data_IF_642369519158
#
_entry.id   IF_642369519158
#
_cell.length_a   1.000
_cell.length_b   1.000
_cell.length_c   1.000
_cell.angle_alpha   90.00
_cell.angle_beta   90.00
_cell.angle_gamma   90.00
#
_symmetry.space_group_name_H-M   'P 1'
#
loop_
_entity.id
_entity.type
_entity.pdbx_description
1 polymer ?
#
# COMPACT_ATOMS: atom_id res chain seq x y z
N UNK A 1 -15.39 7.24 16.50
CA UNK A 1 -14.72 6.37 15.36
C UNK A 1 -12.84 7.29 15.14
N UNK A 2 -12.87 8.53 15.68
CA UNK A 2 -11.49 8.81 16.08
C UNK A 2 -10.59 7.54 16.72
N UNK A 3 -11.32 7.75 18.06
CA UNK A 3 -10.25 6.53 18.63
C UNK A 3 -10.03 5.33 18.32
N UNK A 4 -10.93 4.89 17.11
CA UNK A 4 -10.50 3.72 16.58
C UNK A 4 -9.00 3.67 15.38
N UNK A 5 -9.59 4.92 14.85
CA UNK A 5 -8.29 5.67 14.03
C UNK A 5 -6.96 5.58 14.56
N UNK A 6 -6.74 5.87 15.76
CA UNK A 6 -5.83 6.20 16.65
C UNK A 6 -5.08 5.00 17.05
N UNK A 7 -6.02 4.11 17.61
CA UNK A 7 -5.60 2.65 18.39
C UNK A 7 -4.71 1.97 16.62
N UNK A 8 -5.72 2.28 15.95
CA UNK A 8 -5.40 0.68 14.99
C UNK A 8 -3.96 1.93 13.42
N UNK A 9 -3.96 3.49 13.78
CA UNK A 9 -2.51 3.98 13.17
C UNK A 9 -2.46 5.08 13.89
N UNK A 10 -1.72 4.91 14.49
CA UNK A 10 -0.90 6.05 15.50
C UNK A 10 -0.37 7.19 14.66
N UNK A 11 0.20 6.99 13.43
CA UNK A 11 0.52 8.24 12.65
C UNK A 11 -0.30 8.95 11.86
N UNK A 12 -1.49 8.57 12.46
CA UNK A 12 -2.39 9.19 11.77
C UNK A 12 -3.09 10.42 13.13
N UNK A 13 -2.93 10.16 13.80
CA UNK A 13 -2.65 11.05 15.27
C UNK A 13 -2.79 12.69 15.25
N UNK A 14 -1.61 13.02 14.43
CA UNK A 14 -1.76 14.83 14.21
C UNK A 14 -2.65 15.80 12.77
N UNK A 15 -2.62 14.25 12.03
CA UNK A 15 -4.02 14.59 11.85
C UNK A 15 -5.60 14.56 12.24
N UNK A 16 -6.10 13.71 13.06
CA UNK A 16 -7.10 13.67 13.93
C UNK A 16 -7.51 15.04 15.07
N UNK A 17 -5.82 15.18 15.53
CA UNK A 17 -5.77 16.31 16.70
C UNK A 17 -6.37 18.09 15.67
N UNK A 18 -5.55 17.94 14.10
CA UNK A 18 -6.12 19.24 13.54
C UNK A 18 -7.56 19.37 13.24
N UNK A 19 -8.32 18.22 12.74
CA UNK A 19 -9.44 18.34 12.17
C UNK A 19 -10.30 17.87 13.49
N UNK A 20 -9.97 17.91 15.19
CA UNK A 20 -10.40 17.63 16.22
C UNK A 20 -10.48 19.69 16.46
N UNK A 21 -9.34 20.47 16.65
CA UNK A 21 -9.15 21.10 16.89
C UNK A 21 -9.77 21.89 16.08
N UNK A 22 -9.63 22.18 14.94
CA UNK A 22 -10.90 23.30 13.43
C UNK A 22 -11.89 22.77 13.79
N UNK A 23 -12.42 21.58 14.24
CA UNK A 23 -14.08 21.47 14.43
C UNK A 23 -14.54 21.80 15.39
N UNK A 24 -13.76 21.85 16.46
CA UNK A 24 -14.30 22.20 17.76
C UNK A 24 -13.88 23.30 18.54
N UNK A 25 -12.89 23.87 18.09
CA UNK A 25 -12.35 25.30 18.28
C UNK A 25 -13.20 26.31 19.29
N UNK A 26 -14.32 26.42 18.96
CA UNK A 26 -15.66 26.93 19.69
C UNK A 26 -16.45 26.11 20.52
N UNK A 27 -16.39 24.74 20.46
CA UNK A 27 -17.12 23.86 21.38
C UNK A 27 -17.58 24.42 22.80
N UNK A 28 -18.81 24.36 22.67
CA UNK A 28 -19.34 24.27 24.44
C UNK A 28 -18.65 22.76 25.14
N UNK A 29 -18.13 22.68 26.70
CA UNK A 29 -17.89 21.85 27.50
C UNK A 29 -19.11 20.42 26.93
N UNK A 30 -20.49 20.62 26.90
CA UNK A 30 -20.84 19.61 26.74
C UNK A 30 -20.26 18.45 25.33
N UNK A 31 -20.66 19.24 23.81
CA UNK A 31 -19.65 18.40 23.42
C UNK A 31 -17.88 18.12 23.33
N UNK A 32 -17.20 18.80 23.67
CA UNK A 32 -16.05 18.11 24.45
C UNK A 32 -15.89 16.93 25.19
N UNK A 33 -16.70 16.69 26.18
CA UNK A 33 -16.94 15.78 26.92
C UNK A 33 -17.61 14.58 26.18
N UNK A 34 -18.40 15.02 25.76
CA UNK A 34 -18.85 13.96 24.84
C UNK A 34 -17.68 13.22 23.84
N UNK A 35 -17.17 13.64 23.15
CA UNK A 35 -15.91 13.32 22.50
C UNK A 35 -14.87 12.93 23.07
N UNK A 36 -14.42 13.24 24.48
CA UNK A 36 -13.82 13.44 25.67
C UNK A 36 -14.00 11.55 25.64
N UNK A 37 -15.42 11.28 26.30
CA UNK A 37 -15.88 10.18 26.54
C UNK A 37 -15.92 8.82 25.29
N UNK A 38 -16.11 9.21 24.45
CA UNK A 38 -16.33 8.62 22.98
C UNK A 38 -14.35 8.10 22.91
N UNK A 39 -13.74 8.93 22.90
CA UNK A 39 -12.05 8.53 22.79
C UNK A 39 -11.73 7.88 23.82
N UNK A 40 -11.83 8.28 25.20
CA UNK A 40 -11.95 7.17 26.62
C UNK A 40 -12.22 6.29 25.78
N UNK A 41 -13.40 5.85 26.01
CA UNK A 41 -14.32 4.18 26.12
C UNK A 41 -13.63 3.76 25.15
N UNK A 42 -12.41 3.74 23.85
CA UNK A 42 -12.01 3.23 22.42
C UNK A 42 -10.55 2.66 23.18
N UNK A 43 -10.04 3.79 23.97
CA UNK A 43 -8.91 3.74 24.57
C UNK A 43 -8.65 2.54 25.78
N UNK A 44 -10.09 2.91 26.87
CA UNK A 44 -10.33 1.82 27.54
C UNK A 44 -10.30 0.57 27.08
N UNK A 45 -11.00 -0.17 26.06
CA UNK A 45 -11.26 -0.80 25.47
C UNK A 45 -10.17 -1.81 24.59
N UNK A 46 -9.05 -0.93 23.95
CA UNK A 46 -7.91 -1.17 23.76
C UNK A 46 -6.85 -1.40 24.43
N UNK A 47 -6.69 -0.95 25.42
CA UNK A 47 -6.11 -1.47 26.79
C UNK A 47 -6.44 -2.41 27.19
N UNK A 48 -7.80 -2.59 27.47
CA UNK A 48 -8.31 -3.90 28.27
C UNK A 48 -7.66 -5.16 27.14
N UNK A 49 -8.27 -5.27 25.76
CA UNK A 49 -8.02 -5.83 24.69
C UNK A 49 -6.14 -6.10 24.57
N UNK A 50 -5.72 -5.20 24.74
CA UNK A 50 -4.38 -5.59 24.70
C UNK A 50 -3.54 -6.15 25.94
N UNK A 51 -4.14 -5.90 27.21
CA UNK A 51 -3.74 -6.93 28.35
C UNK A 51 -4.51 -8.57 28.33
N UNK A 52 -5.07 -8.17 28.07
CA UNK A 52 -6.12 -9.80 27.39
C UNK A 52 -5.28 -10.44 26.42
N UNK A 53 -4.72 -9.59 25.40
CA UNK A 53 -3.84 -10.89 24.67
C UNK A 53 -2.27 -10.46 24.21
N UNK A 54 -1.73 -9.59 25.29
CA UNK A 54 -0.51 -9.40 24.64
C UNK A 54 0.33 -8.98 26.11
N UNK A 55 -0.64 -9.43 26.85
CA UNK A 55 0.16 -9.43 28.69
C UNK A 55 -0.11 -8.08 29.49
N UNK A 56 -0.34 -6.94 28.53
CA UNK A 56 -0.02 -5.19 28.96
C UNK A 56 -1.21 -4.33 28.43
N UNK A 57 -1.24 -3.79 29.07
CA UNK A 57 -2.30 -2.42 28.01
C UNK A 57 -0.97 -1.99 27.18
N UNK A 58 -1.96 -1.24 26.20
CA UNK A 58 -2.07 -0.65 25.33
C UNK A 58 -0.17 -1.52 24.74
N UNK A 59 -0.22 -2.47 24.44
CA UNK A 59 1.05 -3.07 24.46
C UNK A 59 1.31 -3.08 22.72
N UNK A 60 0.19 -2.96 21.88
CA UNK A 60 0.35 -3.12 20.26
C UNK A 60 1.27 -1.48 20.07
N UNK A 61 0.65 -0.34 21.10
CA UNK A 61 1.35 0.52 20.70
C UNK A 61 2.26 1.20 21.39
N UNK A 62 2.72 0.82 22.13
CA UNK A 62 4.15 1.08 22.53
C UNK A 62 5.30 -0.15 21.98
N UNK A 63 4.65 -1.26 21.97
CA UNK A 63 5.74 -2.11 21.15
C UNK A 63 6.14 -1.61 19.61
N UNK A 64 5.03 -1.14 18.67
CA UNK A 64 4.88 -0.88 18.06
C UNK A 64 5.87 0.77 17.87
N UNK A 65 5.78 1.97 18.67
CA UNK A 65 7.09 2.59 18.92
C UNK A 65 8.61 2.44 19.25
N UNK A 66 8.43 1.45 19.62
CA UNK A 66 9.45 0.75 20.58
C UNK A 66 10.18 0.13 19.18
N UNK A 67 9.58 -1.06 18.41
CA UNK A 67 10.15 -1.46 17.24
C UNK A 67 10.67 -0.53 16.32
N UNK A 68 9.85 0.51 15.90
CA UNK A 68 9.84 1.59 14.43
C UNK A 68 10.79 2.64 15.18
N UNK A 69 10.79 2.89 16.17
CA UNK A 69 11.96 4.06 16.68
C UNK A 69 12.72 3.97 17.40
N UNK A 70 12.69 2.98 17.86
CA UNK A 70 13.76 2.81 19.18
C UNK A 70 15.08 1.44 18.63
N UNK A 71 13.88 0.44 18.09
CA UNK A 71 15.16 -0.54 17.29
C UNK A 71 15.46 -0.27 16.09
N UNK A 72 14.44 0.70 14.97
CA UNK A 72 14.71 0.84 13.74
C UNK A 72 14.18 0.04 12.77
N UNK A 73 13.60 -0.83 13.23
CA UNK A 73 13.27 -2.16 12.51
C UNK A 73 12.53 -1.55 10.99
N UNK A 74 11.71 -0.85 11.18
CA UNK A 74 10.86 0.44 9.73
C UNK A 74 12.04 0.57 9.17
N UNK A 75 13.23 0.64 9.37
CA UNK A 75 14.63 0.66 8.31
C UNK A 75 14.80 0.00 7.58
N UNK A 76 15.15 -1.33 7.92
CA UNK A 76 15.08 -2.58 7.13
C UNK A 76 14.75 -2.38 6.03
N UNK A 77 13.48 -2.12 6.03
CA UNK A 77 12.53 -2.32 4.52
C UNK A 77 12.76 -1.23 3.98
N UNK A 78 13.98 -0.48 4.09
CA UNK A 78 14.52 0.67 3.27
C UNK A 78 13.96 1.87 3.78
N UNK A 79 15.07 2.90 3.44
CA UNK A 79 14.54 4.48 3.68
C UNK A 79 14.46 5.45 2.56
N UNK A 80 13.51 6.54 2.54
CA UNK A 80 13.30 7.41 0.79
C UNK A 80 12.99 8.76 1.76
N UNK A 81 13.56 9.12 0.80
CA UNK A 81 13.87 10.88 0.85
C UNK A 81 12.54 11.83 1.23
N UNK A 82 12.32 12.81 1.94
CA UNK A 82 10.83 13.31 1.90
C UNK A 82 10.07 13.64 0.93
N UNK A 83 10.52 14.01 -0.54
CA UNK A 83 9.87 14.09 -1.39
C UNK A 83 8.89 13.16 -2.26
N UNK A 84 9.05 11.61 -1.22
CA UNK A 84 8.66 10.51 -2.46
C UNK A 84 7.45 10.59 -2.61
N UNK A 85 6.28 10.70 -2.01
CA UNK A 85 5.03 10.96 -1.95
C UNK A 85 4.66 11.95 -3.22
N UNK A 86 5.22 13.20 -3.10
CA UNK A 86 5.13 13.92 -3.76
C UNK A 86 5.40 13.69 -5.61
N UNK A 87 6.66 12.97 -5.66
CA UNK A 87 7.65 12.11 -6.57
C UNK A 87 6.30 11.18 -6.90
N UNK A 88 5.94 10.19 -6.66
CA UNK A 88 4.92 9.51 -6.51
C UNK A 88 3.38 9.42 -7.18
N UNK A 89 3.05 10.64 -6.62
CA UNK A 89 1.93 11.33 -7.25
C UNK A 89 2.12 11.80 -8.50
N UNK A 90 3.27 12.84 -8.48
CA UNK A 90 3.44 13.67 -10.00
C UNK A 90 4.08 12.21 -11.15
N UNK A 91 4.34 10.79 -10.53
CA UNK A 91 4.44 10.02 -11.37
C UNK A 91 3.43 9.28 -11.81
N UNK A 92 2.40 9.28 -11.18
CA UNK A 92 0.94 8.48 -11.23
C UNK A 92 0.02 9.72 -12.94
N UNK A 93 0.15 10.98 -11.83
CA UNK A 93 -0.67 12.02 -12.20
C UNK A 93 -0.06 12.16 -14.04
N UNK A 94 1.17 12.30 -13.67
CA UNK A 94 1.98 12.89 -15.21
C UNK A 94 1.70 14.26 -15.26
N UNK A 95 1.45 14.48 -16.66
CA UNK A 95 0.45 16.04 -17.48
C UNK A 95 -0.57 16.05 -16.41
N UNK A 96 -1.81 15.24 -15.84
CA UNK A 96 -2.73 15.55 -15.28
C UNK A 96 -2.71 15.97 -14.14
N UNK A 97 -1.33 15.78 -13.31
CA UNK A 97 -1.24 16.25 -12.24
C UNK A 97 -1.34 18.20 -11.99
N UNK A 98 -0.98 18.62 -12.92
CA UNK A 98 -1.01 20.51 -12.71
C UNK A 98 -3.09 20.94 -12.74
N UNK A 99 -3.52 20.14 -13.76
CA UNK A 99 -5.14 20.31 -13.36
C UNK A 99 -5.78 19.88 -12.03
N UNK A 100 -5.18 18.54 -11.34
CA UNK A 100 -5.75 17.86 -10.53
C UNK A 100 -5.29 19.21 -8.97
N UNK A 101 -4.06 19.53 -9.13
CA UNK A 101 -3.50 20.70 -8.14
C UNK A 101 -4.19 21.77 -8.52
N UNK A 102 -4.76 22.06 -9.29
CA UNK A 102 -5.79 23.71 -9.58
C UNK A 102 -6.89 23.18 -8.67
N UNK A 103 -7.96 22.16 -8.90
CA UNK A 103 -8.97 21.41 -8.87
C UNK A 103 -8.99 20.85 -7.23
N UNK A 104 -7.71 20.63 -6.87
CA UNK A 104 -7.61 20.25 -5.52
C UNK A 104 -7.97 21.90 -4.76
N UNK A 105 -7.05 22.64 -5.07
CA UNK A 105 -6.65 23.78 -4.87
C UNK A 105 -7.90 24.91 -4.89
N UNK A 106 -9.02 24.67 -5.27
CA UNK A 106 -9.93 25.78 -5.60
C UNK A 106 -11.14 24.95 -4.97
N UNK A 107 -11.33 23.43 -4.70
CA UNK A 107 -11.93 22.34 -3.56
C UNK A 107 -11.49 22.99 -2.14
N UNK A 108 -10.37 23.11 -1.60
CA UNK A 108 -9.48 23.89 -1.02
C UNK A 108 -9.91 24.97 -0.11
N UNK A 109 -10.42 26.22 -1.07
CA UNK A 109 -11.12 27.03 -1.04
C UNK A 109 -12.24 26.78 -0.30
N UNK A 110 -13.11 26.25 -1.14
CA UNK A 110 -14.51 26.00 -0.13
C UNK A 110 -14.59 25.34 0.80
N UNK A 111 -13.41 24.27 1.03
CA UNK A 111 -13.00 22.42 1.69
C UNK A 111 -12.01 22.76 2.58
N UNK A 112 -11.49 24.03 3.82
CA UNK A 112 -10.30 24.19 3.96
C UNK A 112 -9.32 22.83 4.80
N UNK A 113 -10.91 22.51 5.73
CA UNK A 113 -10.66 21.21 6.75
C UNK A 113 -9.96 19.91 5.53
N UNK A 114 -10.56 19.66 5.16
CA UNK A 114 -10.12 18.67 4.20
C UNK A 114 -8.87 18.76 3.44
N UNK A 115 -8.40 19.71 2.96
CA UNK A 115 -7.03 20.13 2.84
C UNK A 115 -5.89 20.50 3.81
N UNK A 116 -6.32 20.72 4.95
CA UNK A 116 -5.47 21.06 6.24
C UNK A 116 -5.03 18.84 6.67
N UNK A 117 -6.08 18.22 6.48
CA UNK A 117 -5.89 17.09 6.87
C UNK A 117 -5.15 16.12 5.93
N UNK A 118 -5.55 16.90 5.20
CA UNK A 118 -4.36 15.93 3.85
C UNK A 118 -2.74 16.29 3.88
N UNK A 119 -2.66 17.85 4.44
CA UNK A 119 -1.55 18.37 4.40
C UNK A 119 -0.82 17.75 5.53
N UNK A 120 -1.45 17.79 7.02
CA UNK A 120 -0.91 17.06 7.70
C UNK A 120 -0.14 15.46 7.82
N UNK A 121 -1.30 14.97 7.29
CA UNK A 121 -1.07 13.54 6.94
C UNK A 121 -0.17 13.09 5.83
N UNK A 122 0.26 14.06 4.56
CA UNK A 122 1.63 13.88 4.05
C UNK A 122 2.82 14.66 4.78
N UNK A 123 2.65 15.71 5.46
CA UNK A 123 3.80 16.24 6.40
C UNK A 123 4.34 15.05 7.43
N UNK A 124 3.31 15.04 7.92
CA UNK A 124 3.58 13.41 9.55
C UNK A 124 4.31 12.01 8.79
N UNK A 125 4.04 11.64 7.32
CA UNK A 125 4.79 10.71 6.38
C UNK A 125 5.70 10.61 5.83
N UNK A 126 6.00 12.22 5.68
CA UNK A 126 7.00 12.56 5.06
C UNK A 126 8.58 12.52 5.56
N UNK A 127 7.95 12.20 6.91
CA UNK A 127 8.91 13.06 8.21
C UNK A 127 9.87 11.05 8.65
N UNK A 128 9.11 10.27 8.05
CA UNK A 128 9.25 9.01 8.71
C UNK A 128 10.20 8.21 7.38
N UNK A 129 11.22 7.73 7.72
CA UNK A 129 12.31 7.29 6.80
C UNK A 129 11.74 6.15 6.06
N UNK A 130 10.94 5.19 6.57
CA UNK A 130 10.43 4.19 6.06
C UNK A 130 8.90 4.76 5.65
N UNK A 131 8.80 4.37 3.89
CA UNK A 131 7.22 5.01 3.18
C UNK A 131 6.92 4.35 2.16
N UNK A 132 5.70 3.71 2.31
CA UNK A 132 4.81 3.15 1.37
C UNK A 132 3.60 4.21 1.18
N UNK A 133 3.33 3.86 -0.27
CA UNK A 133 2.06 4.54 -0.60
C UNK A 133 0.87 4.43 -0.10
N UNK A 134 0.89 3.04 0.73
CA UNK A 134 -0.37 2.85 1.28
C UNK A 134 -0.74 3.94 2.26
N UNK A 135 0.54 4.40 2.87
CA UNK A 135 0.56 4.85 4.48
C UNK A 135 -0.39 6.06 4.34
N UNK A 136 -0.50 7.21 2.95
CA UNK A 136 -1.14 8.34 2.89
C UNK A 136 -2.32 8.28 2.26
N UNK A 137 -3.07 7.01 1.67
CA UNK A 137 -4.05 6.81 1.15
C UNK A 137 -5.19 7.63 1.88
N UNK A 138 -5.55 7.86 3.21
CA UNK A 138 -6.81 8.86 3.20
C UNK A 138 -6.49 10.03 2.73
N UNK A 139 -5.04 10.57 2.77
CA UNK A 139 -4.59 11.74 2.18
C UNK A 139 -4.94 12.23 0.69
N UNK A 140 -4.97 10.60 -0.09
CA UNK A 140 -5.10 10.75 -1.51
C UNK A 140 -6.31 10.97 -1.48
N UNK A 141 -7.62 10.06 -0.84
CA UNK A 141 -8.73 10.32 -0.73
C UNK A 141 -9.11 11.83 -0.84
N UNK A 142 -8.72 12.38 0.51
CA UNK A 142 -8.96 13.70 0.53
C UNK A 142 -8.75 14.80 -0.14
N UNK A 143 -7.76 14.66 -1.21
CA UNK A 143 -6.73 15.58 -2.58
C UNK A 143 -8.24 15.10 -3.53
N UNK A 144 -8.69 14.09 -3.41
CA UNK A 144 -9.95 13.41 -4.86
C UNK A 144 -11.12 14.24 -4.50
N UNK A 145 -11.44 14.03 -3.34
CA UNK A 145 -12.61 14.98 -2.66
C UNK A 145 -12.48 16.35 -2.93
N UNK A 146 -11.23 16.95 -2.73
CA UNK A 146 -11.41 18.35 -3.36
C UNK A 146 -10.99 18.90 -4.67
N UNK A 147 -10.78 17.79 -5.25
CA UNK A 147 -10.57 17.95 -6.85
C UNK A 147 -12.03 18.04 -7.71
N UNK A 148 -12.84 16.90 -7.27
CA UNK A 148 -14.19 17.21 -7.03
C UNK A 148 -14.82 18.16 -7.15
N UNK A 149 -14.49 18.82 -5.61
CA UNK A 149 -15.56 19.56 -5.41
C UNK A 149 -14.98 21.12 -6.33
N UNK A 150 -13.38 20.86 -6.46
CA UNK A 150 -13.32 22.03 -7.61
C UNK A 150 -13.78 21.98 -8.99
N UNK A 151 -14.01 20.72 -9.01
CA UNK A 151 -13.92 20.77 -10.53
C UNK A 151 -15.60 20.61 -10.78
N UNK A 152 -16.40 20.33 -9.58
CA UNK A 152 -18.00 21.05 -9.70
C UNK A 152 -18.21 22.69 -9.27
N UNK A 153 -17.30 23.32 -9.15
CA UNK A 153 -17.14 24.71 -9.03
C UNK A 153 -16.92 25.28 -10.19
N UNK A 154 -16.09 24.70 -11.25
CA UNK A 154 -15.55 25.39 -12.33
C UNK A 154 -16.57 25.34 -13.35
N UNK A 155 -17.12 23.90 -12.93
CA UNK A 155 -18.34 23.78 -14.04
C UNK A 155 -19.36 24.71 -14.02
N UNK A 156 -19.61 25.30 -12.73
CA UNK A 156 -20.38 26.09 -12.12
C UNK A 156 -20.25 27.52 -12.64
N UNK A 157 -19.23 27.83 -12.51
CA UNK A 157 -18.58 28.94 -13.52
C UNK A 157 -18.80 29.33 -14.71
N UNK A 158 -18.45 27.92 -15.14
CA UNK A 158 -18.49 27.72 -16.71
C UNK A 158 -20.21 27.73 -17.33
N UNK A 159 -20.90 27.17 -16.54
CA UNK A 159 -22.15 27.29 -16.53
C UNK A 159 -22.44 28.65 -16.75
N UNK A 160 -22.47 29.22 -15.88
CA UNK A 160 -22.93 30.95 -15.38
C UNK A 160 -22.17 31.97 -16.41
N UNK A 161 -21.38 31.64 -16.71
CA UNK A 161 -20.58 32.21 -18.25
C UNK A 161 -21.45 31.80 -19.76
N UNK A 162 -21.87 30.72 -19.50
CA UNK A 162 -22.46 30.63 -20.89
C UNK A 162 -23.83 31.25 -20.95
N UNK A 163 -24.63 30.92 -19.58
CA UNK A 163 -25.79 31.76 -19.48
C UNK A 163 -25.49 33.16 -19.48
N UNK A 164 -24.44 33.47 -19.10
CA UNK A 164 -24.18 35.19 -19.59
C UNK A 164 -24.45 35.51 -20.68
N UNK A 165 -24.12 34.82 -21.79
CA UNK A 165 -23.52 35.31 -23.69
C UNK A 165 -24.91 34.64 -24.33
N UNK A 166 -26.40 34.12 -23.16
CA UNK A 166 -27.53 34.56 -23.70
C UNK A 166 -28.22 32.57 -23.97
N UNK A 167 -26.70 31.87 -23.44
CA UNK A 167 -27.07 30.31 -23.25
C UNK A 167 -28.38 29.67 -22.49
N UNK A 168 -29.34 29.14 -22.73
CA UNK A 168 -30.19 28.57 -22.13
C UNK A 168 -29.83 28.00 -20.60
N UNK A 169 -30.38 27.62 -19.71
CA UNK A 169 -29.75 27.68 -18.57
C UNK A 169 -29.51 25.79 -18.53
N UNK A 170 -30.50 25.40 -18.98
CA UNK A 170 -30.00 23.95 -19.12
C UNK A 170 -28.98 22.72 -20.07
N UNK A 171 -29.35 24.02 -21.51
CA UNK A 171 -28.27 23.92 -22.28
C UNK A 171 -26.40 23.85 -21.66
N UNK A 172 -26.48 25.24 -21.16
CA UNK A 172 -25.34 25.90 -20.44
C UNK A 172 -24.86 24.52 -19.46
N UNK A 173 -25.70 24.22 -18.58
CA UNK A 173 -25.21 23.41 -17.76
C UNK A 173 -24.82 21.88 -18.32
N UNK A 174 -25.81 21.60 -19.19
CA UNK A 174 -25.28 19.93 -19.77
C UNK A 174 -24.21 20.47 -20.64
N UNK A 175 -23.52 21.47 -21.28
CA UNK A 175 -22.17 22.05 -22.12
C UNK A 175 -21.10 21.52 -20.85
N UNK A 176 -21.39 22.45 -19.73
CA UNK A 176 -20.13 22.23 -18.76
C UNK A 176 -19.83 20.67 -17.92
N UNK A 177 -21.09 20.30 -17.79
CA UNK A 177 -21.17 18.55 -17.19
C UNK A 177 -20.02 18.05 -18.92
N UNK A 178 -21.02 18.34 -19.60
CA UNK A 178 -20.13 17.60 -20.78
C UNK A 178 -18.46 17.76 -20.98
N UNK A 179 -18.06 19.02 -20.49
CA UNK A 179 -16.63 19.18 -20.97
C UNK A 179 -15.90 18.47 -19.27
N UNK A 180 -16.73 18.91 -18.23
CA UNK A 180 -16.43 18.03 -17.65
C UNK A 180 -16.12 16.79 -17.26
N UNK A 181 -16.43 15.95 -17.97
CA UNK A 181 -17.01 14.56 -18.41
C UNK A 181 -15.66 14.52 -19.47
N UNK A 182 -15.01 15.17 -20.55
CA UNK A 182 -14.56 15.06 -21.51
C UNK A 182 -12.92 15.43 -20.89
N UNK A 183 -12.99 16.31 -20.13
CA UNK A 183 -11.53 16.22 -19.35
C UNK A 183 -11.57 15.49 -18.82
N UNK A 184 -12.28 14.92 -17.85
CA UNK A 184 -11.94 13.72 -16.48
C UNK A 184 -11.20 12.46 -17.15
N UNK A 185 -12.63 12.13 -18.28
CA UNK A 185 -12.04 11.23 -19.34
C UNK A 185 -10.23 10.84 -19.69
N UNK A 186 -9.94 12.20 -20.59
CA UNK A 186 -8.72 12.49 -21.13
C UNK A 186 -7.52 12.21 -19.56
N UNK A 187 -7.94 12.69 -18.50
CA UNK A 187 -7.25 12.54 -17.26
C UNK A 187 -7.55 11.25 -17.19
N UNK A 188 -8.36 10.34 -17.24
CA UNK A 188 -8.45 9.45 -16.51
C UNK A 188 -7.53 8.18 -17.59
N UNK A 189 -7.79 8.06 -18.57
CA UNK A 189 -6.92 7.66 -19.81
C UNK A 189 -5.65 8.03 -20.05
N UNK A 190 -5.30 9.06 -19.46
CA UNK A 190 -3.87 9.68 -19.31
C UNK A 190 -2.75 8.83 -18.61
N UNK A 191 -3.14 9.12 -17.15
CA UNK A 191 -2.93 8.38 -16.27
C UNK A 191 -3.15 6.23 -16.13
N UNK A 192 -4.47 5.93 -16.50
CA UNK A 192 -4.02 4.76 -16.99
C UNK A 192 -3.13 4.44 -17.85
N UNK A 193 -2.98 4.85 -19.19
CA UNK A 193 -1.97 4.78 -20.03
C UNK A 193 -0.21 5.36 -19.54
N UNK A 194 -0.56 5.76 -18.36
CA UNK A 194 0.63 6.48 -18.17
C UNK A 194 1.85 5.21 -17.73
N UNK A 195 3.29 5.40 -18.07
CA UNK A 195 4.64 4.60 -17.40
C UNK A 195 4.28 4.12 -16.21
N UNK A 196 4.20 5.06 -15.30
CA UNK A 196 3.99 4.46 -13.65
C UNK A 196 3.12 3.49 -13.29
N UNK A 197 1.52 3.99 -14.19
CA UNK A 197 0.43 2.84 -13.56
C UNK A 197 0.72 1.31 -14.51
N UNK A 198 1.10 1.52 -15.59
CA UNK A 198 1.84 0.84 -16.80
C UNK A 198 2.85 -0.73 -16.19
N UNK A 199 3.73 0.49 -15.18
CA UNK A 199 4.54 -0.49 -14.79
C UNK A 199 4.21 -1.63 -13.14
N UNK A 200 3.06 -0.58 -12.58
CA UNK A 200 2.66 -0.99 -11.61
C UNK A 200 1.51 -2.16 -11.93
N UNK A 201 0.86 -2.12 -13.07
CA UNK A 201 -0.34 -3.14 -13.64
C UNK A 201 0.74 -4.20 -14.04
N UNK A 202 2.00 -4.71 -14.30
CA UNK A 202 3.01 -5.65 -14.48
C UNK A 202 3.80 -6.10 -13.60
N UNK A 203 3.81 -5.24 -12.27
CA UNK A 203 4.26 -5.07 -10.91
C UNK A 203 4.08 -6.52 -10.30
N UNK A 204 4.57 -7.73 -10.44
CA UNK A 204 4.84 -8.78 -9.77
C UNK A 204 3.68 -9.91 -10.85
N UNK A 205 3.28 -9.60 -11.69
CA UNK A 205 2.38 -10.38 -12.32
C UNK A 205 2.42 -11.73 -12.83
N UNK A 206 3.59 -11.98 -13.23
CA UNK A 206 3.98 -13.08 -14.24
C UNK A 206 3.95 -14.10 -13.01
N UNK A 207 4.83 -13.61 -11.62
CA UNK A 207 4.92 -14.20 -10.57
C UNK A 207 3.74 -14.18 -9.89
N UNK A 208 2.57 -13.95 -9.89
CA UNK A 208 1.40 -14.77 -9.25
C UNK A 208 0.44 -14.97 -9.99
N UNK A 209 0.95 -14.85 -11.49
CA UNK A 209 0.22 -16.14 -12.17
C UNK A 209 0.80 -17.37 -12.22
N UNK A 210 2.26 -17.40 -11.98
CA UNK A 210 2.97 -18.65 -12.13
C UNK A 210 2.40 -19.57 -10.90
N UNK A 211 2.39 -18.58 -9.53
CA UNK A 211 2.23 -19.24 -8.31
C UNK A 211 0.67 -19.59 -8.21
N UNK A 212 -0.25 -19.03 -9.50
CA UNK A 212 -1.76 -19.50 -9.30
C UNK A 212 -1.78 -20.91 -10.27
N UNK A 213 -0.85 -21.08 -11.30
CA UNK A 213 -0.99 -22.14 -11.65
C UNK A 213 -0.06 -23.48 -11.03
N UNK A 214 0.97 -23.67 -10.15
CA UNK A 214 1.28 -24.10 -9.46
C UNK A 214 0.14 -24.53 -8.42
N UNK A 215 -0.74 -23.38 -7.92
CA UNK A 215 -1.59 -23.56 -7.42
C UNK A 215 -3.22 -24.65 -8.04
N UNK A 216 -2.91 -24.47 -9.25
CA UNK A 216 -4.23 -25.25 -9.92
C UNK A 216 -3.73 -26.40 -10.24
N UNK A 217 -2.29 -27.11 -10.32
CA UNK A 217 -1.33 -27.78 -10.95
C UNK A 217 -1.25 -29.62 -10.03
N UNK A 218 -0.58 -30.50 -10.40
CA UNK A 218 -0.78 -31.56 -9.59
C UNK A 218 0.34 -30.87 -8.18
N UNK A 219 0.15 -31.53 -7.25
CA UNK A 219 0.75 -31.35 -5.74
C UNK A 219 2.10 -31.59 -5.97
N UNK A 220 2.90 -30.10 -5.28
CA UNK A 220 4.01 -30.31 -5.24
C UNK A 220 4.36 -30.70 -3.79
N UNK A 221 5.86 -31.50 -3.36
CA UNK A 221 6.01 -31.89 -2.33
C UNK A 221 7.28 -31.09 -1.79
N UNK A 222 7.50 -29.73 -2.51
CA UNK A 222 8.28 -28.78 -2.07
C UNK A 222 8.12 -27.64 -3.57
N UNK A 223 8.36 -26.57 -2.97
CA UNK A 223 8.42 -25.18 -3.96
C UNK A 223 9.51 -24.63 -3.86
N UNK A 224 10.84 -24.49 -4.81
CA UNK A 224 11.71 -23.76 -4.60
C UNK A 224 11.10 -22.43 -5.87
N UNK A 225 12.05 -21.81 -5.45
CA UNK A 225 11.71 -19.99 -5.66
C UNK A 225 12.73 -19.41 -6.01
N UNK A 226 13.25 -18.95 -7.09
CA UNK A 226 14.94 -18.27 -7.76
C UNK A 226 15.08 -17.57 -8.92
N UNK A 227 15.22 -16.55 -8.61
CA UNK A 227 15.69 -15.30 -9.07
C UNK A 227 16.09 -14.08 -8.47
N UNK A 228 15.44 -13.88 -7.24
CA UNK A 228 15.96 -12.70 -6.72
C UNK A 228 16.60 -12.62 -5.85
N UNK A 229 17.30 -13.20 -5.82
CA UNK A 229 18.62 -13.37 -5.03
C UNK A 229 18.01 -13.84 -3.12
N UNK A 230 17.14 -14.59 -2.93
CA UNK A 230 17.02 -14.89 -1.69
C UNK A 230 15.30 -13.98 -0.86
N UNK A 231 15.11 -12.92 -1.90
CA UNK A 231 14.06 -12.40 -1.76
C UNK A 231 12.88 -13.00 -2.17
N UNK A 232 12.71 -13.81 -3.56
CA UNK A 232 11.66 -14.59 -4.31
C UNK A 232 10.58 -14.73 -3.26
N UNK A 233 10.84 -14.96 -2.42
CA UNK A 233 9.80 -15.51 -1.51
C UNK A 233 8.16 -14.23 -1.14
N UNK A 234 8.52 -13.05 -1.09
CA UNK A 234 8.29 -11.86 -0.82
C UNK A 234 7.29 -11.07 -2.13
N UNK A 235 7.08 -11.84 -3.22
CA UNK A 235 7.11 -11.34 -4.70
C UNK A 235 6.11 -12.28 -5.17
N UNK A 236 5.75 -13.62 -4.92
CA UNK A 236 5.17 -14.43 -5.27
C UNK A 236 3.91 -14.88 -4.78
N UNK A 237 3.95 -14.05 -3.47
CA UNK A 237 2.66 -13.99 -2.92
C UNK A 237 2.48 -14.92 -1.80
N UNK A 238 3.29 -16.01 -1.99
CA UNK A 238 3.44 -17.28 -0.73
C UNK A 238 2.05 -17.95 -0.67
N UNK A 239 1.87 -18.81 0.67
CA UNK A 239 0.84 -19.51 0.87
C UNK A 239 -0.75 -18.88 0.27
N UNK A 240 -1.01 -17.28 0.48
CA UNK A 240 -2.43 -16.86 -0.05
C UNK A 240 -1.95 -17.36 -1.47
N UNK A 241 -1.17 -17.75 -2.21
CA UNK A 241 -1.29 -17.55 -3.76
C UNK A 241 -1.19 -18.84 -4.57
N UNK A 242 -0.10 -19.57 -3.74
CA UNK A 242 -0.11 -21.09 -3.93
C UNK A 242 -0.91 -22.04 -3.35
N UNK A 243 -1.91 -22.15 -2.64
CA UNK A 243 -2.65 -22.81 -2.06
C UNK A 243 -2.15 -24.03 -1.61
N UNK A 244 -1.32 -24.09 -1.83
CA UNK A 244 -0.68 -25.51 -1.29
C UNK A 244 -0.19 -25.47 -0.15
N UNK A 245 -0.22 -26.56 1.01
CA UNK A 245 0.44 -26.86 2.41
C UNK A 245 1.91 -27.50 1.80
N UNK A 246 2.78 -27.14 1.29
CA UNK A 246 4.39 -27.81 0.57
C UNK A 246 5.32 -26.59 0.88
N UNK A 247 6.60 -27.04 1.50
CA UNK A 247 7.27 -26.10 1.94
C UNK A 247 7.81 -25.39 0.78
N UNK A 248 7.78 -24.07 0.98
CA UNK A 248 8.92 -23.05 0.20
C UNK A 248 10.19 -22.86 0.34
N UNK A 249 11.05 -23.02 -0.41
CA UNK A 249 12.68 -22.54 -0.47
C UNK A 249 12.56 -21.44 -1.41
N UNK A 250 13.56 -20.76 -1.12
CA UNK A 250 14.30 -19.29 -1.77
C UNK A 250 15.87 -19.30 -1.82
N UNK A 251 16.66 -20.03 -2.67
CA UNK A 251 17.77 -20.27 -2.46
C UNK A 251 18.30 -18.61 -2.87
N UNK A 252 19.39 -18.06 -2.28
CA UNK A 252 20.49 -17.10 -2.93
C UNK A 252 21.00 -17.19 -3.89
N UNK A 253 21.63 -18.24 -4.42
CA UNK A 253 22.36 -18.19 -5.18
C UNK A 253 21.99 -19.61 -5.85
N UNK A 254 23.10 -19.95 -6.80
CA UNK A 254 23.34 -21.42 -7.71
C UNK A 254 23.67 -22.64 -6.70
N UNK A 255 24.59 -21.70 -5.57
CA UNK A 255 24.91 -23.07 -4.79
C UNK A 255 24.21 -23.15 -3.50
N UNK A 256 23.39 -22.38 -3.14
CA UNK A 256 22.04 -22.82 -2.56
C UNK A 256 20.88 -23.59 -3.31
N UNK A 257 20.78 -23.25 -4.47
CA UNK A 257 19.83 -23.90 -5.12
C UNK A 257 19.91 -25.49 -5.41
N UNK A 258 21.38 -25.56 -5.44
CA UNK A 258 21.85 -27.15 -5.60
C UNK A 258 21.82 -27.92 -4.65
N UNK A 259 22.18 -26.93 -3.58
CA UNK A 259 21.87 -28.18 -1.96
C UNK A 259 20.45 -28.05 -1.37
N UNK A 260 19.60 -27.49 -1.97
CA UNK A 260 18.43 -27.11 -1.26
C UNK A 260 17.60 -28.09 -2.74
N UNK A 261 18.10 -28.44 -4.23
CA UNK A 261 17.58 -28.85 -5.02
C UNK A 261 16.33 -30.66 -4.51
N UNK A 262 17.20 -31.05 -4.01
CA UNK A 262 16.54 -32.50 -3.68
C UNK A 262 15.18 -32.30 -2.51
N UNK A 263 14.67 -31.11 -2.35
CA UNK A 263 13.49 -30.84 -1.20
C UNK A 263 12.75 -29.91 -1.56
N UNK A 264 12.43 -30.07 -2.75
CA UNK A 264 11.31 -29.31 -3.96
C UNK A 264 11.61 -30.26 -5.13
N UNK A 265 10.14 -30.62 -5.84
CA UNK A 265 9.86 -31.12 -6.95
C UNK A 265 9.41 -30.02 -8.03
N UNK A 266 8.82 -28.80 -7.89
CA UNK A 266 8.36 -27.79 -8.20
C UNK A 266 9.59 -26.60 -8.32
N UNK A 267 9.95 -25.53 -9.17
CA UNK A 267 11.09 -24.77 -9.25
C UNK A 267 10.46 -23.66 -10.17
N UNK A 268 9.97 -22.35 -9.46
CA UNK A 268 9.67 -21.28 -10.19
C UNK A 268 10.75 -20.30 -10.10
N UNK A 269 11.17 -20.07 -11.53
CA UNK A 269 12.87 -18.92 -11.51
C UNK A 269 12.30 -18.31 -12.88
N UNK A 270 13.22 -17.17 -12.79
CA UNK A 270 13.63 -16.26 -13.79
C UNK A 270 15.09 -16.00 -13.96
N UNK A 271 16.02 -16.57 -13.85
CA UNK A 271 17.46 -16.80 -13.83
C UNK A 271 17.67 -18.21 -14.35
N UNK A 272 19.00 -18.32 -15.33
CA UNK A 272 18.96 -19.69 -15.99
C UNK A 272 19.71 -20.78 -15.29
N UNK A 273 18.79 -21.57 -15.37
CA UNK A 273 18.94 -22.86 -14.40
C UNK A 273 20.19 -23.70 -14.97
N UNK A 274 20.34 -24.17 -13.73
CA UNK A 274 22.08 -25.02 -13.72
C UNK A 274 21.63 -26.00 -14.23
N UNK A 275 22.35 -26.47 -15.37
CA UNK A 275 22.79 -28.15 -15.54
C UNK A 275 22.76 -29.28 -14.58
N UNK A 276 22.40 -30.42 -14.91
CA UNK A 276 22.02 -31.18 -14.05
C UNK A 276 21.35 -31.52 -12.56
N UNK A 277 20.55 -30.48 -12.27
CA UNK A 277 19.41 -30.62 -11.09
C UNK A 277 18.64 -31.55 -11.42
N UNK A 278 18.50 -32.41 -12.44
CA UNK A 278 16.70 -32.66 -12.98
C UNK A 278 15.94 -32.47 -13.29
N UNK A 279 15.43 -30.99 -13.24
CA UNK A 279 14.41 -30.20 -13.52
C UNK A 279 14.05 -29.67 -15.34
N UNK A 280 13.26 -30.54 -15.52
CA UNK A 280 12.61 -29.98 -16.47
C UNK A 280 11.44 -29.11 -16.72
N UNK A 281 11.64 -28.20 -17.64
CA UNK A 281 11.42 -27.10 -18.06
C UNK A 281 9.50 -27.16 -18.46
N UNK A 282 8.86 -26.84 -17.62
CA UNK A 282 7.26 -26.98 -18.08
C UNK A 282 6.72 -25.82 -18.82
N UNK A 283 6.58 -24.94 -18.72
CA UNK A 283 5.95 -23.73 -18.99
C UNK A 283 6.23 -22.07 -18.47
N UNK A 284 6.87 -21.45 -19.33
CA UNK A 284 6.91 -20.14 -18.67
C UNK A 284 5.69 -19.06 -18.66
N UNK A 285 5.91 -17.99 -17.83
CA UNK A 285 4.57 -17.13 -18.23
C UNK A 285 5.40 -15.87 -17.70
N UNK A 286 5.82 -15.05 -19.35
CA UNK A 286 6.44 -14.15 -18.96
C UNK A 286 8.00 -14.12 -18.90
N UNK A 287 8.62 -13.77 -17.71
CA UNK A 287 9.81 -14.01 -17.18
C UNK A 287 9.91 -15.14 -16.80
N UNK A 288 8.75 -15.70 -15.63
CA UNK A 288 9.20 -16.54 -14.66
C UNK A 288 8.65 -18.18 -15.69
N UNK A 289 9.45 -18.97 -15.31
CA UNK A 289 9.06 -20.31 -15.79
C UNK A 289 9.37 -21.28 -14.61
N UNK A 290 8.68 -22.73 -14.97
CA UNK A 290 8.07 -23.26 -14.15
C UNK A 290 8.78 -24.93 -14.50
N UNK A 291 9.64 -25.31 -13.61
CA UNK A 291 10.26 -27.15 -14.32
C UNK A 291 9.79 -27.52 -12.54
N UNK A 292 9.87 -28.87 -13.23
CA UNK A 292 9.52 -29.87 -12.40
C UNK A 292 10.40 -31.23 -12.70
N UNK A 293 10.77 -31.89 -11.38
CA UNK A 293 11.32 -33.18 -11.80
C UNK A 293 10.52 -34.16 -10.51
N UNK A 294 10.95 -35.40 -11.51
CA UNK A 294 10.88 -36.91 -10.67
C UNK A 294 11.04 -37.11 -9.39
N UNK A 295 10.09 -37.64 -8.84
CA UNK A 295 10.87 -38.57 -7.80
C UNK A 295 10.50 -37.90 -6.50
N UNK A 296 10.73 -37.93 -5.40
CA UNK A 296 10.32 -37.45 -3.78
C UNK A 296 10.81 -36.79 -3.44
N UNK A 297 10.59 -35.87 -2.63
CA UNK A 297 11.66 -34.71 -1.89
C UNK A 297 11.69 -35.31 -0.71
N UNK A 298 12.90 -34.67 -0.24
CA UNK A 298 14.09 -35.29 1.03
C UNK A 298 13.83 -33.64 1.63
N UNK A 299 13.36 -33.45 3.20
CA UNK A 299 13.32 -32.41 3.70
C UNK A 299 14.72 -31.49 4.28
N UNK A 300 14.80 -30.57 3.72
CA UNK A 300 16.08 -29.51 3.82
C UNK A 300 15.36 -28.57 4.82
N UNK A 301 16.46 -28.02 5.78
CA UNK A 301 16.26 -27.18 7.08
C UNK A 301 15.81 -25.75 5.83
N UNK A 302 14.94 -25.55 6.12
CA UNK A 302 14.02 -23.69 6.09
C UNK A 302 14.87 -23.21 6.20
N UNK A 303 14.99 -22.05 5.46
CA UNK A 303 16.02 -20.54 5.71
C UNK A 303 14.69 -20.00 6.74
N UNK A 304 14.56 -19.59 8.05
CA UNK A 304 13.85 -18.66 8.90
C UNK A 304 13.81 -17.59 8.40
N UNK A 305 12.00 -16.72 8.67
CA UNK A 305 12.04 -15.61 8.36
C UNK A 305 13.08 -14.37 8.44
N UNK A 306 13.30 -13.48 7.40
CA UNK A 306 14.24 -12.67 8.01
C UNK A 306 14.07 -12.19 9.27
N UNK A 307 14.25 -12.11 10.33
CA UNK A 307 13.59 -11.58 11.50
C UNK A 307 14.64 -10.18 11.87
N UNK A 308 14.11 -9.18 11.84
CA UNK A 308 15.19 -7.46 11.95
C UNK A 308 16.47 -8.22 13.12
N UNK A 309 17.79 -7.89 13.27
CA UNK A 309 18.83 -8.27 13.80
C UNK A 309 18.10 -7.78 15.09
N UNK A 310 17.86 -6.52 15.25
CA UNK A 310 17.40 -5.83 16.17
C UNK A 310 16.57 -6.48 17.79
N UNK A 311 15.95 -7.87 16.77
CA UNK A 311 14.80 -8.75 17.57
C UNK A 311 15.44 -9.80 17.58
N UNK A 312 16.47 -10.15 16.89
CA UNK A 312 16.97 -11.88 17.36
C UNK A 312 17.71 -11.64 18.71
N UNK A 313 18.52 -10.77 18.87
CA UNK A 313 19.06 -10.46 20.51
C UNK A 313 18.11 -10.44 21.31
N UNK A 314 16.26 -10.22 21.46
CA UNK A 314 15.32 -10.20 22.65
C UNK A 314 15.20 -11.37 22.47
N UNK A 315 14.89 -12.17 21.63
CA UNK A 315 14.39 -13.39 21.68
C UNK A 315 15.17 -14.57 22.38
N UNK A 316 16.41 -14.52 22.55
CA UNK A 316 17.00 -14.80 23.42
C UNK A 316 17.00 -14.70 25.33
N UNK A 317 16.19 -13.92 25.47
CA UNK A 317 16.16 -13.28 27.21
C UNK A 317 15.06 -13.83 27.43
#
# INVERSE_FOLDING_TARGET
MLGLILVTRVQLAPALAAAFLWTNWPADRARLTAISAGLGAVLAAAGVFDTLTLGSPFASLWRYILYNSGYGVSATFGVEAWPYYLRGELGVWGGAGATMTLLAAVGAWRLPLPAIVAAVIVATHSGIGHKEYRFIYPAVVLVSVLAVAGLAQMAGWGREWLTGRGMRSSTAAGVSAALAAVWWGIASLQVWNGPTIAAYRGRMHDKLVAADVVAHGPAPCGIGLYGLDGDDWGVYGGYTHFHRPAPLYWPEDEAALAAAADAFDTLLYTKTLPAGLGFTKRQCIGEVCIARRSGACRPAPMTPLPLPDALVGLASR
#
